data_IF_806053988927
#
_entry.id   IF_806053988927
#
_cell.length_a   1.000
_cell.length_b   1.000
_cell.length_c   1.000
_cell.angle_alpha   90.00
_cell.angle_beta   90.00
_cell.angle_gamma   90.00
#
_symmetry.space_group_name_H-M   'P 1'
#
loop_
_entity.id
_entity.type
_entity.pdbx_description
1 polymer ?
#
# COMPACT_ATOMS: atom_id res chain seq x y z
N UNK A 1 12.98 -41.54 -14.78
CA UNK A 1 13.36 -41.07 -12.94
C UNK A 1 12.41 -40.09 -12.57
N UNK A 2 12.78 -38.72 -12.94
CA UNK A 2 12.47 -37.79 -12.52
C UNK A 2 10.81 -37.33 -12.11
N UNK A 3 9.79 -38.18 -12.76
CA UNK A 3 8.88 -38.44 -13.10
C UNK A 3 7.57 -39.15 -11.94
N UNK A 4 8.70 -40.39 -11.44
CA UNK A 4 8.18 -41.04 -10.39
C UNK A 4 8.23 -40.53 -9.10
N UNK A 5 9.17 -39.60 -8.63
CA UNK A 5 9.47 -38.71 -7.53
C UNK A 5 8.01 -37.78 -7.26
N UNK A 6 7.77 -37.29 -8.36
CA UNK A 6 6.43 -36.27 -8.55
C UNK A 6 5.12 -37.46 -7.95
N UNK A 7 5.09 -38.03 -8.78
CA UNK A 7 4.07 -38.71 -8.48
C UNK A 7 3.61 -39.71 -6.64
N UNK A 8 5.33 -40.15 -6.23
CA UNK A 8 5.72 -40.22 -5.01
C UNK A 8 5.55 -39.07 -3.79
N UNK A 9 5.65 -37.69 -4.00
CA UNK A 9 5.02 -36.45 -3.19
C UNK A 9 3.20 -36.58 -3.31
N UNK A 10 3.03 -36.53 -4.56
CA UNK A 10 1.35 -36.28 -4.92
C UNK A 10 0.25 -37.41 -3.73
N UNK A 11 1.23 -38.63 -3.36
CA UNK A 11 0.71 -39.87 -2.50
C UNK A 11 0.33 -39.54 -1.55
N UNK A 12 1.67 -38.39 -0.84
CA UNK A 12 1.79 -38.30 0.59
C UNK A 12 1.35 -37.36 1.57
N UNK A 13 0.84 -36.17 0.72
CA UNK A 13 -0.06 -34.91 0.92
C UNK A 13 -1.47 -35.18 1.11
N UNK A 14 -1.64 -36.10 1.91
CA UNK A 14 -3.41 -36.12 2.40
C UNK A 14 -3.72 -34.41 2.86
N UNK A 15 -4.55 -33.87 1.98
CA UNK A 15 -5.40 -32.47 2.03
C UNK A 15 -5.40 -32.12 3.79
N UNK A 16 -4.30 -31.82 4.30
CA UNK A 16 -4.33 -31.33 5.59
C UNK A 16 -5.09 -29.91 5.18
N UNK A 17 -6.13 -29.79 4.88
CA UNK A 17 -7.27 -28.78 4.58
C UNK A 17 -6.93 -28.19 6.58
N UNK A 18 -6.51 -27.16 7.17
CA UNK A 18 -7.02 -26.70 8.87
C UNK A 18 -8.24 -26.13 8.49
N UNK A 19 -9.14 -26.60 8.74
CA UNK A 19 -10.50 -26.20 8.70
C UNK A 19 -10.24 -24.71 9.25
N UNK A 20 -10.23 -23.71 9.34
CA UNK A 20 -9.94 -22.37 9.92
C UNK A 20 -11.48 -22.07 10.56
N UNK A 21 -11.80 -21.64 11.70
CA UNK A 21 -13.05 -21.35 11.97
C UNK A 21 -12.54 -19.66 12.37
N UNK A 22 -13.95 -18.50 12.05
CA UNK A 22 -13.51 -17.74 12.03
C UNK A 22 -13.47 -17.58 13.39
N UNK A 23 -12.09 -16.84 14.05
CA UNK A 23 -11.81 -16.16 15.41
C UNK A 23 -11.88 -14.74 15.98
N UNK A 24 -12.59 -13.77 14.79
CA UNK A 24 -12.72 -12.66 15.20
C UNK A 24 -13.78 -11.76 15.44
N UNK A 25 -13.64 -10.62 16.26
CA UNK A 25 -14.79 -10.68 16.99
C UNK A 25 -16.40 -9.70 16.12
N UNK A 26 -16.03 -10.16 14.84
CA UNK A 26 -17.85 -9.72 14.13
C UNK A 26 -17.60 -11.18 13.20
N UNK A 27 -18.75 -11.97 13.41
CA UNK A 27 -19.10 -12.94 12.47
C UNK A 27 -19.73 -12.32 11.36
N UNK A 28 -20.13 -11.18 10.71
CA UNK A 28 -20.72 -11.01 9.98
C UNK A 28 -19.90 -9.68 9.50
N UNK A 29 -18.60 -9.70 8.96
CA UNK A 29 -18.14 -8.11 8.07
C UNK A 29 -19.05 -7.95 7.19
N UNK A 30 -19.05 -6.41 7.42
CA UNK A 30 -19.28 -5.66 6.19
C UNK A 30 -18.10 -5.51 5.02
N UNK A 31 -18.36 -5.09 3.86
CA UNK A 31 -17.51 -5.33 2.92
C UNK A 31 -17.49 -4.22 1.81
N UNK A 32 -16.67 -3.10 1.57
CA UNK A 32 -15.04 -3.96 1.73
C UNK A 32 -14.75 -4.06 3.67
N UNK A 33 -13.61 -4.58 3.72
CA UNK A 33 -13.05 -3.81 5.34
C UNK A 33 -12.87 -2.44 5.26
N UNK A 34 -13.55 -1.75 6.61
CA UNK A 34 -13.01 -0.47 6.74
C UNK A 34 -11.43 -0.20 7.00
N UNK A 35 -10.41 0.20 6.82
CA UNK A 35 -9.50 0.67 7.57
C UNK A 35 -9.60 1.20 8.58
N UNK A 36 -8.98 0.90 9.57
CA UNK A 36 -8.66 0.94 11.04
C UNK A 36 -7.95 2.57 11.44
N UNK A 37 -8.75 3.58 12.12
CA UNK A 37 -8.51 4.60 12.61
C UNK A 37 -7.75 4.21 13.58
N UNK A 38 -6.75 4.91 14.20
CA UNK A 38 -6.02 5.00 15.38
C UNK A 38 -5.57 6.77 16.13
N UNK A 39 -6.05 7.09 17.39
CA UNK A 39 -6.04 8.21 17.91
C UNK A 39 -4.57 8.86 18.07
N UNK A 40 -3.50 8.21 17.34
CA UNK A 40 -2.30 8.45 17.10
C UNK A 40 -1.65 7.37 16.64
N UNK A 41 -0.68 8.12 16.18
CA UNK A 41 1.05 7.31 14.91
C UNK A 41 1.57 6.94 16.22
N UNK A 42 2.07 5.45 16.36
CA UNK A 42 2.75 4.51 17.11
C UNK A 42 4.49 4.67 16.78
N UNK A 43 4.91 4.78 17.70
CA UNK A 43 6.13 5.01 17.53
C UNK A 43 6.49 3.71 16.65
N UNK A 44 7.57 4.00 15.86
CA UNK A 44 7.81 2.88 14.94
C UNK A 44 8.98 1.62 15.79
N UNK A 45 8.85 0.36 16.06
CA UNK A 45 9.82 -0.42 16.77
C UNK A 45 10.96 -0.55 16.42
N UNK A 46 12.16 0.00 17.24
CA UNK A 46 13.57 0.05 16.62
C UNK A 46 14.11 -1.06 16.05
N UNK A 47 13.29 -1.78 15.68
CA UNK A 47 13.81 -3.07 14.54
C UNK A 47 13.60 -2.75 13.76
N UNK A 48 12.67 -2.28 13.19
CA UNK A 48 12.20 -1.33 12.05
C UNK A 48 13.31 -0.17 11.77
N UNK A 49 14.36 -0.19 10.77
CA UNK A 49 14.77 0.37 10.23
C UNK A 49 15.03 0.62 8.78
N UNK A 50 14.98 2.05 8.10
CA UNK A 50 14.69 2.40 7.04
C UNK A 50 15.95 1.93 6.30
N UNK A 51 16.22 1.47 5.23
CA UNK A 51 17.55 0.46 4.36
C UNK A 51 18.39 1.52 4.06
N UNK A 52 18.99 1.87 2.95
CA UNK A 52 20.05 2.88 2.23
C UNK A 52 19.09 4.18 1.96
N UNK A 53 17.91 4.16 1.51
CA UNK A 53 17.22 5.35 1.95
C UNK A 53 16.47 5.27 2.85
N UNK A 54 16.99 6.78 3.57
CA UNK A 54 15.75 7.06 4.66
C UNK A 54 14.57 7.47 4.16
N UNK A 55 13.28 7.60 5.07
CA UNK A 55 11.81 8.20 4.59
C UNK A 55 12.39 9.82 4.60
N UNK A 56 11.75 10.38 3.65
CA UNK A 56 11.75 11.67 3.66
C UNK A 56 12.31 12.38 3.82
N UNK A 57 13.89 12.42 3.03
CA UNK A 57 15.33 12.78 3.19
C UNK A 57 15.11 14.63 3.36
N UNK A 58 14.04 14.76 2.74
CA UNK A 58 14.38 16.48 2.10
C UNK A 58 13.24 16.76 2.95
N UNK A 59 12.14 16.47 3.18
CA UNK A 59 10.60 16.54 4.21
C UNK A 59 10.94 18.23 4.64
N UNK A 60 9.82 18.64 4.95
CA UNK A 60 9.79 19.70 5.98
C UNK A 60 9.49 18.75 7.36
N UNK A 61 10.10 19.18 8.09
CA UNK A 61 10.42 19.23 9.74
C UNK A 61 8.33 18.66 10.06
N UNK A 62 8.12 18.20 11.15
CA UNK A 62 6.56 17.94 11.73
C UNK A 62 6.44 19.30 11.96
N UNK A 63 4.79 19.70 11.92
CA UNK A 63 4.71 21.03 12.10
C UNK A 63 4.82 22.14 11.36
N UNK A 64 6.04 22.03 10.26
CA UNK A 64 6.40 22.99 9.68
C UNK A 64 5.55 23.04 8.13
N UNK A 65 4.43 22.49 8.05
CA UNK A 65 3.57 23.00 6.63
C UNK A 65 3.23 24.29 6.35
N UNK A 66 3.68 24.67 5.23
CA UNK A 66 3.46 25.91 4.85
C UNK A 66 2.61 26.86 4.72
N UNK A 67 2.31 27.83 5.32
CA UNK A 67 0.66 28.61 5.35
C UNK A 67 1.19 29.80 4.03
N UNK A 68 -0.08 29.75 3.33
CA UNK A 68 -0.30 30.49 2.28
C UNK A 68 -1.14 31.96 2.71
N UNK A 69 -1.74 33.30 1.82
CA UNK A 69 -2.54 33.91 1.86
C UNK A 69 -3.74 33.39 1.84
N UNK A 70 -4.77 34.01 2.29
CA UNK A 70 -5.79 32.56 1.73
C UNK A 70 -6.82 33.10 0.39
N UNK A 71 -6.64 34.60 -0.09
CA UNK A 71 -7.01 34.83 -1.74
C UNK A 71 -5.67 34.25 -2.88
N UNK A 72 -4.51 33.77 -2.40
CA UNK A 72 -3.39 33.67 -3.13
C UNK A 72 -4.13 32.52 -4.11
N UNK A 73 -3.62 32.54 -5.15
CA UNK A 73 -3.79 31.12 -6.03
C UNK A 73 -2.84 30.26 -6.06
N UNK A 74 -3.55 28.79 -5.95
CA UNK A 74 -2.23 27.72 -6.30
C UNK A 74 -2.57 26.80 -7.28
N UNK A 75 -1.92 26.04 -8.47
CA UNK A 75 -2.13 25.17 -9.37
C UNK A 75 -2.14 23.49 -8.95
N UNK A 76 -2.77 22.80 -8.65
CA UNK A 76 -2.83 21.61 -8.16
C UNK A 76 -2.54 20.64 -9.23
N UNK A 77 -1.51 19.99 -9.20
CA UNK A 77 -0.89 18.49 -10.04
C UNK A 77 -1.07 17.77 -9.72
N UNK A 78 -1.74 17.00 -10.61
CA UNK A 78 -1.38 15.17 -10.76
C UNK A 78 -0.09 14.94 -10.45
N UNK A 79 0.55 13.81 -9.89
CA UNK A 79 2.22 13.61 -10.59
C UNK A 79 2.45 11.73 -9.95
N UNK A 80 2.73 11.15 -11.35
CA UNK A 80 2.78 10.01 -11.13
C UNK A 80 4.31 9.61 -11.77
N UNK A 81 4.90 8.46 -11.20
CA UNK A 81 6.45 7.91 -12.15
C UNK A 81 6.57 6.82 -11.44
N UNK A 82 7.26 5.57 -12.46
CA UNK A 82 7.16 4.40 -11.78
C UNK A 82 8.35 4.29 -10.71
N UNK A 83 7.63 3.53 -9.76
CA UNK A 83 8.33 2.97 -8.64
C UNK A 83 10.13 2.55 -9.28
N UNK A 84 10.59 2.99 -7.98
CA UNK A 84 12.12 2.43 -8.03
C UNK A 84 12.79 3.07 -9.66
N UNK A 85 12.64 3.81 -10.44
CA UNK A 85 13.44 4.52 -11.61
C UNK A 85 14.64 4.84 -11.62
N UNK A 86 15.32 5.08 -9.92
CA UNK A 86 16.48 5.13 -9.31
C UNK A 86 17.49 3.46 -9.77
N UNK A 87 16.68 2.56 -9.39
CA UNK A 87 17.00 1.41 -9.27
C UNK A 87 17.02 0.30 -10.63
N UNK A 88 15.53 0.28 -11.67
CA UNK A 88 15.30 -0.15 -12.70
C UNK A 88 15.02 0.38 -14.28
N UNK A 89 15.09 1.71 -13.70
CA UNK A 89 14.93 2.65 -14.97
C UNK A 89 13.69 2.12 -15.36
N UNK A 90 13.07 2.59 -16.84
CA UNK A 90 11.97 2.38 -17.03
C UNK A 90 11.36 0.81 -17.36
N UNK A 91 12.06 -0.09 -16.38
CA UNK A 91 11.65 -1.04 -16.88
C UNK A 91 9.89 -1.48 -16.01
N UNK A 92 9.66 -0.61 -14.87
CA UNK A 92 9.08 -0.95 -13.96
C UNK A 92 7.44 0.04 -14.77
N UNK A 93 7.59 0.55 -15.70
CA UNK A 93 6.54 1.71 -16.02
C UNK A 93 6.06 0.95 -17.61
N UNK A 94 6.89 -0.25 -18.37
CA UNK A 94 5.85 -1.29 -18.92
C UNK A 94 4.80 -2.35 -18.43
N UNK A 95 4.88 -2.17 -16.66
CA UNK A 95 3.79 -3.06 -16.14
C UNK A 95 3.20 -2.13 -15.61
N UNK A 96 3.20 -0.59 -15.78
CA UNK A 96 2.35 0.47 -15.19
C UNK A 96 2.36 0.35 -13.71
N UNK A 97 3.31 -0.01 -13.11
CA UNK A 97 3.55 0.38 -11.47
C UNK A 97 3.91 1.96 -10.67
N UNK A 98 3.24 2.53 -10.91
CA UNK A 98 3.27 3.87 -10.92
C UNK A 98 3.52 4.48 -9.12
N UNK A 99 4.09 4.99 -8.62
CA UNK A 99 4.17 5.92 -7.36
C UNK A 99 3.45 7.16 -7.90
N UNK A 100 2.27 7.48 -6.76
CA UNK A 100 1.38 8.81 -6.98
C UNK A 100 1.49 9.81 -6.05
N UNK A 101 1.86 10.69 -6.60
CA UNK A 101 2.01 12.35 -5.96
C UNK A 101 0.73 13.44 -6.26
N UNK A 102 0.87 14.73 -5.23
CA UNK A 102 0.02 15.71 -5.60
C UNK A 102 0.84 16.71 -5.45
N UNK A 103 0.75 17.78 -6.55
CA UNK A 103 2.03 19.05 -6.53
C UNK A 103 1.21 20.31 -6.07
N UNK A 104 1.67 21.15 -5.90
CA UNK A 104 1.09 22.69 -5.56
C UNK A 104 2.46 23.17 -6.27
N UNK A 105 1.70 24.56 -7.29
CA UNK A 105 2.70 25.57 -7.81
C UNK A 105 1.60 26.98 -7.17
N UNK A 106 2.29 27.68 -6.13
CA UNK A 106 2.05 28.95 -5.65
C UNK A 106 2.18 30.28 -6.78
N UNK A 107 1.29 30.44 -7.15
CA UNK A 107 1.51 31.76 -8.27
C UNK A 107 2.17 32.97 -7.59
N UNK A 108 1.56 33.08 -6.51
CA UNK A 108 2.06 34.67 -6.03
C UNK A 108 4.02 34.73 -5.73
N UNK A 109 4.25 33.66 -5.49
CA UNK A 109 5.60 33.21 -4.84
C UNK A 109 6.28 32.68 -5.95
N UNK A 110 5.64 31.71 -6.55
CA UNK A 110 6.18 31.25 -7.73
C UNK A 110 6.83 29.65 -7.44
N UNK A 111 6.84 29.46 -5.83
CA UNK A 111 7.03 28.50 -4.70
C UNK A 111 6.38 27.28 -5.23
N UNK A 112 7.06 25.68 -5.39
CA UNK A 112 6.57 24.78 -6.04
C UNK A 112 6.68 23.54 -4.45
N UNK A 113 5.63 22.70 -4.79
CA UNK A 113 5.99 22.10 -3.23
C UNK A 113 5.24 20.09 -3.81
N UNK A 114 5.68 19.41 -2.97
CA UNK A 114 5.65 17.93 -3.59
C UNK A 114 4.78 17.38 -2.23
N UNK A 115 3.67 16.47 -2.51
CA UNK A 115 3.29 15.70 -0.88
C UNK A 115 3.16 14.77 -1.93
N UNK A 116 3.60 13.81 -0.97
CA UNK A 116 3.87 12.03 -1.17
C UNK A 116 3.53 11.51 0.09
N UNK A 117 2.45 9.87 -0.41
CA UNK A 117 2.64 9.35 0.99
C UNK A 117 2.96 7.89 0.62
N UNK A 118 3.86 7.84 1.61
CA UNK A 118 4.59 5.85 1.32
C UNK A 118 5.19 5.57 2.82
N UNK A 119 6.01 4.66 2.48
CA UNK A 119 6.42 3.57 3.00
C UNK A 119 7.87 4.13 4.48
N UNK A 120 7.63 4.09 5.15
CA UNK A 120 8.67 4.27 6.08
C UNK A 120 10.10 3.61 6.08
N UNK A 121 9.53 2.37 5.57
CA UNK A 121 10.36 1.54 5.60
C UNK A 121 10.42 0.42 4.33
N UNK A 122 9.89 1.30 2.78
CA UNK A 122 10.05 0.55 2.09
C UNK A 122 9.23 -0.53 1.52
N UNK A 123 8.28 -0.71 0.66
CA UNK A 123 7.32 -1.88 0.38
C UNK A 123 7.22 -2.89 1.00
N UNK A 124 8.44 -3.74 0.68
CA UNK A 124 8.71 -5.47 1.35
C UNK A 124 7.99 -5.13 2.44
N UNK A 125 8.65 -4.08 3.53
CA UNK A 125 8.52 -3.98 4.73
C UNK A 125 6.89 -3.91 5.09
N UNK A 126 6.15 -3.29 4.67
CA UNK A 126 4.70 -3.17 3.97
C UNK A 126 3.42 -4.27 4.18
N UNK A 127 4.33 -5.31 3.41
CA UNK A 127 3.43 -5.91 2.19
C UNK A 127 4.06 -7.63 3.29
N UNK A 128 5.14 -7.80 3.68
CA UNK A 128 5.57 -8.79 4.56
C UNK A 128 6.34 -8.55 5.69
N UNK A 129 5.70 -9.11 6.68
CA UNK A 129 6.95 -9.47 8.24
C UNK A 129 8.26 -9.80 8.26
N UNK A 130 8.65 -9.66 9.62
CA UNK A 130 10.05 -10.15 9.75
C UNK A 130 9.53 -11.72 10.59
N UNK A 131 10.13 -12.64 11.03
CA UNK A 131 10.18 -13.09 11.90
C UNK A 131 11.31 -13.59 13.03
N UNK A 132 11.09 -12.60 13.52
CA UNK A 132 12.79 -12.13 14.97
C UNK A 132 12.49 -13.81 15.54
N UNK A 133 13.45 -14.13 15.86
CA UNK A 133 13.88 -15.65 16.27
C UNK A 133 13.91 -15.70 17.62
N UNK A 134 14.43 -14.38 18.40
CA UNK A 134 14.27 -14.33 19.50
C UNK A 134 12.84 -13.88 20.51
N UNK A 135 12.12 -13.43 19.97
CA UNK A 135 10.50 -13.15 20.38
C UNK A 135 9.68 -14.25 19.59
N UNK A 136 10.22 -14.86 18.72
CA UNK A 136 9.63 -16.26 18.43
C UNK A 136 8.03 -15.46 18.05
N UNK A 137 8.26 -14.02 17.08
CA UNK A 137 7.05 -13.75 16.05
C UNK A 137 7.30 -12.81 14.56
N UNK A 138 6.03 -12.40 14.51
CA UNK A 138 6.29 -12.18 13.17
C UNK A 138 5.90 -10.17 13.93
N UNK A 139 6.68 -9.76 13.13
CA UNK A 139 6.94 -8.05 13.21
C UNK A 139 6.99 -7.74 12.37
N UNK A 140 5.72 -6.64 12.01
CA UNK A 140 5.64 -5.62 11.03
C UNK A 140 6.08 -4.26 10.74
N UNK A 141 6.75 -4.15 9.97
CA UNK A 141 7.40 -3.07 9.85
C UNK A 141 6.71 -2.15 8.25
N UNK A 142 5.29 -1.81 8.66
CA UNK A 142 4.56 -1.48 7.45
C UNK A 142 4.07 -0.30 8.25
N UNK A 143 4.57 1.10 8.62
CA UNK A 143 4.03 2.25 8.68
C UNK A 143 4.40 2.62 7.32
N UNK A 144 3.32 3.81 7.33
CA UNK A 144 3.35 4.56 5.86
C UNK A 144 2.95 6.36 6.48
N UNK A 145 3.71 7.31 5.58
CA UNK A 145 3.36 8.48 6.33
C UNK A 145 3.40 9.38 5.25
N UNK A 146 2.82 10.80 5.52
CA UNK A 146 2.92 11.94 4.31
C UNK A 146 4.55 12.59 4.18
N UNK A 147 4.79 12.77 3.33
CA UNK A 147 6.03 13.36 3.03
C UNK A 147 5.65 14.79 2.24
N UNK A 148 6.12 15.98 2.96
CA UNK A 148 5.99 17.03 2.03
C UNK A 148 7.38 17.97 1.67
N UNK A 149 7.75 18.43 1.06
CA UNK A 149 8.81 19.10 0.31
C UNK A 149 9.09 20.04 -0.43
N UNK A 150 9.64 20.76 -0.37
CA UNK A 150 9.59 21.72 -1.00
C UNK A 150 10.56 21.72 -2.80
N UNK A 151 9.45 21.99 -3.58
CA UNK A 151 10.13 21.71 -5.41
C UNK A 151 9.29 20.94 -5.98
N UNK A 152 9.21 20.61 -6.92
CA UNK A 152 8.45 19.61 -7.78
C UNK A 152 10.12 19.27 -9.35
N UNK A 153 10.11 18.23 -9.00
CA UNK A 153 11.15 17.33 -9.89
C UNK A 153 10.91 17.40 -11.23
N UNK A 154 10.35 18.69 -11.69
CA UNK A 154 9.63 18.11 -13.15
C UNK A 154 10.40 16.91 -14.20
N UNK A 155 11.83 16.87 -14.05
CA UNK A 155 12.60 15.50 -14.60
C UNK A 155 12.06 14.34 -14.36
N UNK A 156 11.66 14.06 -13.26
CA UNK A 156 11.46 12.82 -12.54
C UNK A 156 10.06 12.83 -13.08
N UNK A 157 8.98 13.31 -13.26
CA UNK A 157 7.77 13.46 -13.26
C UNK A 157 7.30 13.52 -14.56
N UNK A 158 7.98 14.01 -15.27
CA UNK A 158 7.79 14.00 -17.03
C UNK A 158 8.24 13.26 -17.57
N UNK A 159 9.65 12.53 -17.10
CA UNK A 159 10.52 12.21 -18.43
C UNK A 159 9.63 10.43 -18.47
N UNK A 160 9.25 9.73 -18.10
CA UNK A 160 8.72 8.41 -17.85
C UNK A 160 7.15 8.56 -16.89
N UNK A 161 6.89 9.66 -16.54
CA UNK A 161 5.66 9.74 -15.90
C UNK A 161 4.44 10.13 -16.62
N UNK A 162 3.82 10.76 -15.04
CA UNK A 162 2.86 12.16 -15.77
C UNK A 162 2.79 13.41 -14.56
N UNK A 163 2.93 14.74 -14.88
CA UNK A 163 2.96 15.46 -14.39
C UNK A 163 2.05 16.74 -15.27
N UNK A 164 0.40 16.63 -14.55
CA UNK A 164 -0.48 17.21 -15.07
C UNK A 164 -1.45 18.41 -14.46
N UNK A 165 -1.71 19.36 -14.69
CA UNK A 165 -2.30 20.62 -13.78
C UNK A 165 -3.82 19.94 -13.97
N UNK A 166 -4.26 19.49 -12.46
CA UNK A 166 -5.91 19.00 -12.44
C UNK A 166 -6.89 19.96 -12.49
N UNK A 167 -6.10 20.90 -11.38
CA UNK A 167 -7.04 22.05 -10.74
C UNK A 167 -7.13 23.19 -10.48
N UNK A 168 -7.62 24.37 -10.05
CA UNK A 168 -6.72 25.40 -8.79
C UNK A 168 -7.54 25.35 -7.60
N UNK A 169 -7.13 26.42 -6.90
CA UNK A 169 -7.41 26.24 -5.64
C UNK A 169 -7.65 27.75 -5.08
N UNK A 170 -7.89 28.20 -4.30
CA UNK A 170 -6.84 29.12 -2.97
C UNK A 170 -6.51 29.08 -1.96
N UNK A 171 -5.85 29.83 -1.23
CA UNK A 171 -4.83 29.44 -0.39
C UNK A 171 -5.84 29.28 0.92
N UNK A 172 -6.97 29.79 1.15
CA UNK A 172 -7.95 29.05 2.52
C UNK A 172 -8.39 27.85 2.15
N UNK A 173 -8.54 27.06 0.59
CA UNK A 173 -8.32 25.82 0.51
C UNK A 173 -7.35 24.48 0.51
N UNK A 174 -6.49 25.85 0.17
CA UNK A 174 -4.89 24.76 0.32
C UNK A 174 -4.68 24.53 1.94
N UNK A 175 -4.69 26.02 3.24
CA UNK A 175 -4.77 26.07 4.67
C UNK A 175 -5.52 24.71 5.00
N UNK A 176 -6.60 24.51 4.41
CA UNK A 176 -7.57 23.24 5.77
C UNK A 176 -6.52 22.11 4.78
N UNK A 177 -6.27 21.95 3.52
CA UNK A 177 -5.90 20.70 3.16
C UNK A 177 -5.04 20.51 4.33
N UNK A 178 -4.04 21.58 4.30
CA UNK A 178 -2.77 21.14 4.92
C UNK A 178 -2.97 20.57 6.59
N UNK A 179 -4.00 20.91 7.41
CA UNK A 179 -4.50 20.54 8.43
C UNK A 179 -4.84 19.52 8.58
N UNK A 180 -5.66 18.89 7.33
CA UNK A 180 -6.15 17.59 6.76
C UNK A 180 -5.03 17.07 7.09
N UNK A 181 -4.28 16.93 6.10
CA UNK A 181 -2.95 15.81 5.55
C UNK A 181 -2.32 15.67 7.06
N UNK A 182 -2.46 16.51 7.84
CA UNK A 182 -1.68 16.15 8.78
C UNK A 182 -2.58 15.55 9.76
N UNK A 183 -3.66 15.45 10.20
CA UNK A 183 -4.83 14.70 10.87
C UNK A 183 -4.53 13.28 10.19
N UNK A 184 -4.59 13.38 8.72
CA UNK A 184 -4.56 12.04 8.53
C UNK A 184 -3.81 11.34 8.33
N UNK A 185 -2.46 11.75 8.11
CA UNK A 185 -1.10 10.94 9.23
C UNK A 185 -0.83 10.96 10.22
N UNK A 186 -1.81 11.30 11.13
CA UNK A 186 -1.79 10.55 12.80
C UNK A 186 -3.02 9.81 13.01
N UNK A 187 -3.84 9.34 11.69
CA UNK A 187 -5.25 8.58 12.10
C UNK A 187 -4.87 7.11 11.19
N UNK A 188 -4.22 7.46 10.50
CA UNK A 188 -3.96 6.03 9.46
C UNK A 188 -2.21 6.17 9.22
N UNK A 189 -1.95 4.87 9.89
CA UNK A 189 -0.29 5.71 9.67
C UNK A 189 0.26 4.07 9.73
N UNK A 190 -0.34 3.09 8.51
CA UNK A 190 -0.13 1.85 8.29
C UNK A 190 -0.36 1.54 6.46
N UNK A 191 0.76 1.19 6.30
CA UNK A 191 0.69 0.96 4.26
C UNK A 191 -0.03 -0.80 4.49
N UNK A 192 -1.35 -0.46 3.55
CA UNK A 192 -1.60 -1.82 2.83
C UNK A 192 -1.09 -1.99 1.09
N UNK A 193 -0.59 -2.87 0.76
CA UNK A 193 -0.52 -2.81 -0.48
C UNK A 193 -1.33 -3.98 -1.65
N UNK A 194 -2.48 -4.73 -0.89
CA UNK A 194 -3.26 -5.65 -1.49
C UNK A 194 -4.61 -4.75 -1.63
N UNK A 195 -4.85 -4.81 -2.77
CA UNK A 195 -6.33 -4.88 -3.02
C UNK A 195 -6.97 -5.85 -2.81
N UNK A 196 -7.81 -6.72 -2.77
CA UNK A 196 -8.33 -7.91 -2.56
C UNK A 196 -9.89 -8.00 -3.10
N UNK A 197 -10.02 -8.75 -4.24
CA UNK A 197 -11.47 -8.51 -4.67
C UNK A 197 -11.84 -9.96 -4.89
N UNK A 198 -13.25 -10.75 -4.86
CA UNK A 198 -13.84 -11.76 -5.87
C UNK A 198 -13.87 -11.54 -6.98
N UNK A 199 -13.52 -10.73 -7.40
CA UNK A 199 -13.77 -11.02 -9.05
C UNK A 199 -13.39 -9.76 -10.12
N UNK A 200 -13.03 -9.53 -11.12
CA UNK A 200 -12.62 -8.37 -11.83
C UNK A 200 -13.74 -7.64 -11.27
N UNK A 201 -15.09 -7.83 -11.59
CA UNK A 201 -16.32 -7.27 -10.91
C UNK A 201 -17.15 -6.99 -9.95
N UNK A 202 -16.43 -8.49 -8.94
CA UNK A 202 -17.04 -8.63 -8.02
C UNK A 202 -17.10 -7.90 -6.66
N UNK A 203 -17.33 -8.72 -5.54
CA UNK A 203 -16.98 -7.82 -4.05
C UNK A 203 -16.05 -7.44 -3.72
N UNK A 204 -15.36 -6.24 -3.82
CA UNK A 204 -14.26 -5.90 -2.86
C UNK A 204 -14.21 -6.28 -1.58
N UNK A 205 -13.42 -7.25 -0.55
CA UNK A 205 -12.69 -7.52 0.32
C UNK A 205 -12.32 -6.71 0.98
N UNK A 206 -11.16 -5.88 0.59
CA UNK A 206 -10.14 -5.18 1.25
C UNK A 206 -9.91 -4.13 -0.08
N UNK A 207 -9.71 -2.97 0.65
CA UNK A 207 -8.85 -1.85 -0.30
C UNK A 207 -7.48 -1.73 0.38
N UNK A 208 -6.71 -1.56 -0.63
CA UNK A 208 -5.27 -1.29 -0.36
C UNK A 208 -5.14 0.42 0.73
N UNK A 209 -4.41 1.06 0.90
CA UNK A 209 -3.68 2.00 1.56
C UNK A 209 -2.24 2.64 1.13
N UNK A 210 -2.16 2.86 0.35
CA UNK A 210 -1.13 3.27 -0.49
C UNK A 210 -0.89 4.85 -0.73
N UNK A 211 0.27 5.15 -1.78
CA UNK A 211 0.28 6.45 -2.19
C UNK A 211 -0.70 6.81 -3.58
N UNK A 212 -1.72 5.71 -4.22
CA UNK A 212 -2.81 6.08 -4.93
C UNK A 212 -3.64 6.30 -4.23
N UNK A 213 -4.13 5.54 -3.50
CA UNK A 213 -5.40 5.59 -2.14
C UNK A 213 -5.50 7.09 -1.57
N UNK A 214 -3.93 7.22 -0.53
CA UNK A 214 -3.92 8.76 -0.25
C UNK A 214 -4.16 9.76 -1.18
N UNK A 215 -3.53 9.84 -3.06
CA UNK A 215 -3.49 10.48 -3.45
C UNK A 215 -5.54 11.04 -4.42
N UNK A 216 -6.13 9.85 -4.24
CA UNK A 216 -7.24 9.62 -4.68
C UNK A 216 -8.26 10.52 -3.21
N UNK A 217 -7.94 10.02 -2.17
CA UNK A 217 -8.51 10.86 -0.85
C UNK A 217 -8.24 11.85 -0.45
N UNK A 218 -6.81 12.75 -0.81
CA UNK A 218 -6.67 13.87 -1.37
C UNK A 218 -7.32 14.84 -1.91
N UNK A 219 -7.43 14.37 -3.03
CA UNK A 219 -8.29 14.89 -4.30
C UNK A 219 -10.02 15.01 -3.86
N UNK A 220 -10.35 14.06 -2.86
CA UNK A 220 -11.72 14.01 -2.86
C UNK A 220 -12.10 15.10 -1.65
N UNK A 221 -11.17 15.03 -1.02
CA UNK A 221 -10.67 16.26 0.68
C UNK A 221 -10.73 17.55 -0.38
N UNK A 222 -9.44 18.21 -1.00
CA UNK A 222 -9.97 19.21 -1.79
C UNK A 222 -10.92 19.49 -2.39
N UNK A 223 -11.60 18.38 -2.99
CA UNK A 223 -12.87 18.96 -3.39
C UNK A 223 -14.38 19.12 -2.50
N UNK A 224 -14.41 18.19 -1.24
CA UNK A 224 -15.13 18.68 -0.23
C UNK A 224 -14.68 20.17 0.14
N UNK A 225 -13.11 20.67 0.24
CA UNK A 225 -13.49 22.36 0.47
C UNK A 225 -13.28 23.40 -0.79
N UNK A 226 -14.25 22.70 -1.93
CA UNK A 226 -14.14 23.32 -3.04
C UNK A 226 -13.62 23.63 -4.01
N UNK A 227 -12.87 22.66 -3.95
CA UNK A 227 -11.47 22.54 -5.27
C UNK A 227 -12.17 22.59 -6.35
N UNK A 228 -12.23 22.99 -7.82
CA UNK A 228 -12.66 22.55 -9.20
C UNK A 228 -11.69 21.77 -9.79
N UNK A 229 -11.73 20.57 -9.88
CA UNK A 229 -11.03 19.62 -11.09
C UNK A 229 -11.48 19.71 -12.53
N UNK A 230 -10.49 19.85 -13.25
CA UNK A 230 -10.55 19.83 -14.97
C UNK A 230 -10.94 17.95 -14.80
N UNK A 231 -12.11 17.58 -15.44
CA UNK A 231 -12.77 16.21 -15.27
C UNK A 231 -12.13 15.89 -16.45
N UNK A 232 -12.14 16.68 -17.87
CA UNK A 232 -11.13 16.13 -19.10
C UNK A 232 -9.73 15.20 -18.74
N UNK A 233 -8.84 15.51 -17.55
CA UNK A 233 -8.09 15.11 -17.42
C UNK A 233 -8.46 13.26 -16.89
N UNK A 234 -7.77 12.39 -17.54
CA UNK A 234 -7.83 11.07 -17.34
C UNK A 234 -6.94 11.12 -16.52
N UNK A 235 -7.19 10.09 -15.72
CA UNK A 235 -5.87 9.58 -14.34
C UNK A 235 -6.34 7.97 -13.92
N UNK A 236 -5.38 7.63 -14.50
CA UNK A 236 -4.96 6.34 -14.00
C UNK A 236 -3.94 5.80 -12.54
N UNK A 237 -4.69 4.75 -11.96
CA UNK A 237 -3.58 4.57 -10.48
C UNK A 237 -3.57 2.89 -11.13
N UNK A 238 -2.19 2.49 -10.08
CA UNK A 238 -1.93 1.08 -9.67
C UNK A 238 -2.86 0.20 -9.26
N UNK A 239 -2.81 -0.87 -9.00
CA UNK A 239 -3.69 -1.63 -8.02
C UNK A 239 -2.99 -3.25 -8.14
N UNK A 240 -2.45 -3.29 -6.89
CA UNK A 240 -1.77 -5.06 -6.90
C UNK A 240 -2.84 -5.91 -6.41
N UNK A 241 -4.12 -6.75 -7.61
CA UNK A 241 -5.21 -6.96 -6.92
C UNK A 241 -4.75 -8.65 -6.54
N UNK A 242 -5.01 -8.83 -5.41
CA UNK A 242 -5.57 -10.65 -5.53
C UNK A 242 -6.95 -11.12 -5.23
N UNK A 243 -7.37 -12.04 -5.89
CA UNK A 243 -8.44 -12.76 -6.47
C UNK A 243 -8.45 -13.66 -5.55
N UNK A 244 -10.06 -13.69 -3.98
CA UNK A 244 -10.15 -15.11 -3.94
C UNK A 244 -11.74 -14.85 -3.27
N UNK A 245 -12.00 -16.33 -3.07
CA UNK A 245 -13.16 -16.25 -2.25
C UNK A 245 -13.47 -15.55 -0.61
N UNK A 246 -14.31 -15.49 -0.21
CA UNK A 246 -14.83 -14.15 0.46
C UNK A 246 -13.64 -14.80 1.88
N UNK A 247 -12.92 -14.03 2.44
CA UNK A 247 -11.92 -14.10 3.65
C UNK A 247 -12.38 -14.80 4.79
N UNK A 248 -11.45 -15.68 5.51
CA UNK A 248 -12.21 -16.14 6.60
C UNK A 248 -10.92 -15.38 7.84
N UNK A 249 -11.30 -15.08 8.62
CA UNK A 249 -10.83 -13.98 9.92
C UNK A 249 -9.97 -14.95 11.29
N UNK A 250 -8.66 -15.52 10.88
CA UNK A 250 -8.34 -15.62 11.68
C UNK A 250 -8.07 -15.40 12.82
N UNK A 251 -7.80 -14.21 13.53
CA UNK A 251 -7.02 -13.34 14.85
C UNK A 251 -6.54 -11.99 14.83
N UNK A 252 -6.61 -11.70 15.76
CA UNK A 252 -5.70 -10.82 16.28
C UNK A 252 -4.37 -11.54 16.77
N UNK A 253 -3.18 -10.55 16.83
CA UNK A 253 -1.63 -11.18 17.39
C UNK A 253 -2.47 -11.84 18.69
N UNK A 254 -3.24 -11.63 19.65
CA UNK A 254 -3.30 -12.17 21.16
C UNK A 254 -3.69 -13.76 20.63
N UNK A 255 -4.94 -13.60 20.36
CA UNK A 255 -5.79 -15.18 19.69
C UNK A 255 -4.49 -16.17 18.58
N UNK A 256 -4.12 -15.85 18.14
CA UNK A 256 -2.36 -16.03 16.72
C UNK A 256 -1.76 -16.67 17.77
N UNK A 257 -1.18 -15.45 18.58
CA UNK A 257 -0.20 -16.29 19.20
C UNK A 257 -0.20 -17.78 20.48
N UNK A 258 -1.38 -17.00 20.65
CA UNK A 258 -1.83 -18.80 21.58
C UNK A 258 -1.79 -19.90 20.84
N UNK A 259 -2.15 -20.03 19.75
CA UNK A 259 -2.13 -21.20 19.21
C UNK A 259 -1.04 -21.85 18.17
N UNK A 260 -0.58 -22.29 18.46
CA UNK A 260 1.14 -22.73 18.41
C UNK A 260 0.91 -23.36 16.76
N UNK A 261 -0.18 -23.94 16.62
CA UNK A 261 -0.27 -24.42 14.96
C UNK A 261 -0.68 -22.89 13.96
N UNK A 262 -1.39 -22.25 14.67
CA UNK A 262 -1.83 -21.21 13.23
C UNK A 262 -0.51 -20.46 13.31
N UNK A 263 0.00 -20.33 14.38
CA UNK A 263 1.17 -19.36 13.97
C UNK A 263 2.71 -19.69 13.68
N UNK A 264 2.43 -21.29 13.43
CA UNK A 264 3.44 -21.76 12.61
C UNK A 264 3.20 -22.02 11.22
N UNK A 265 2.00 -22.03 11.25
CA UNK A 265 1.31 -21.76 9.57
C UNK A 265 1.63 -21.35 9.27
N UNK A 266 1.39 -19.59 10.20
CA UNK A 266 1.96 -18.13 9.07
C UNK A 266 3.20 -18.08 9.32
N UNK A 267 4.24 -18.25 9.97
CA UNK A 267 5.61 -18.28 10.13
C UNK A 267 5.82 -19.05 8.74
N UNK A 268 5.68 -20.09 8.71
CA UNK A 268 6.20 -21.04 7.38
C UNK A 268 6.02 -20.46 6.16
N UNK A 269 4.67 -19.74 6.19
CA UNK A 269 3.69 -19.10 4.89
C UNK A 269 4.97 -17.42 5.24
N UNK A 270 4.88 -16.83 6.00
CA UNK A 270 6.13 -15.64 5.66
C UNK A 270 6.96 -15.93 5.09
N UNK A 271 8.05 -17.10 5.98
CA UNK A 271 9.28 -17.05 5.63
C UNK A 271 10.40 -17.55 4.16
N UNK A 272 9.37 -17.51 3.18
CA UNK A 272 8.75 -17.74 1.68
C UNK A 272 9.66 -16.37 1.54
N UNK A 273 8.97 -15.06 1.74
CA UNK A 273 8.93 -13.92 1.34
C UNK A 273 10.23 -13.27 2.80
N UNK A 274 10.77 -13.76 3.38
CA UNK A 274 12.12 -13.41 4.32
C UNK A 274 13.54 -13.50 3.68
N UNK A 275 14.22 -13.25 3.81
CA UNK A 275 15.64 -13.41 4.17
C UNK A 275 16.33 -12.99 2.47
N UNK A 276 15.83 -12.13 1.98
CA UNK A 276 16.81 -11.34 0.64
C UNK A 276 16.81 -10.05 0.87
N UNK A 277 18.34 -9.79 1.58
CA UNK A 277 19.07 -9.07 1.41
C UNK A 277 18.86 -7.95 0.26
N UNK A 278 18.81 -8.37 -1.00
CA UNK A 278 18.96 -7.92 -1.81
C UNK A 278 17.19 -7.85 -2.53
N UNK A 279 16.72 -6.74 -3.00
CA UNK A 279 15.51 -6.28 -3.46
C UNK A 279 15.36 -7.55 -4.74
N UNK A 280 16.15 -7.56 -5.40
CA UNK A 280 16.60 -8.26 -6.72
C UNK A 280 15.89 -9.42 -6.42
N UNK A 281 16.53 -10.21 -5.16
CA UNK A 281 16.29 -11.34 -4.64
C UNK A 281 14.90 -11.55 -4.22
N UNK A 282 14.46 -10.40 -3.69
CA UNK A 282 12.63 -10.57 -3.30
C UNK A 282 12.18 -10.57 -4.24
N UNK A 283 12.01 -9.93 -5.68
CA UNK A 283 11.81 -10.09 -6.68
C UNK A 283 11.32 -10.75 -7.44
N UNK A 284 12.47 -11.65 -7.29
CA UNK A 284 12.69 -13.41 -7.83
C UNK A 284 12.36 -14.16 -6.97
N UNK A 285 12.27 -13.81 -5.37
CA UNK A 285 11.66 -15.08 -4.61
C UNK A 285 9.67 -14.74 -5.24
N UNK A 286 9.36 -13.54 -5.36
CA UNK A 286 7.84 -13.36 -5.69
C UNK A 286 7.47 -14.05 -6.31
N UNK A 287 8.34 -14.00 -7.88
CA UNK A 287 7.72 -14.67 -8.86
C UNK A 287 8.03 -16.78 -8.54
N UNK A 288 9.07 -16.57 -7.98
CA UNK A 288 9.27 -18.28 -7.77
C UNK A 288 8.38 -19.04 -6.77
N UNK A 289 7.80 -18.10 -5.66
CA UNK A 289 6.85 -18.50 -4.76
C UNK A 289 5.29 -17.92 -5.05
N UNK A 290 4.92 -17.60 -6.39
CA UNK A 290 4.15 -17.46 -7.25
C UNK A 290 3.56 -18.79 -7.72
N UNK A 291 4.20 -19.73 -8.13
CA UNK A 291 4.05 -21.02 -8.37
C UNK A 291 3.25 -22.05 -7.02
N UNK A 292 3.45 -21.63 -5.96
CA UNK A 292 3.74 -21.62 -4.11
C UNK A 292 2.46 -21.35 -4.22
N UNK A 293 1.70 -20.83 -4.09
CA UNK A 293 0.67 -20.20 -4.07
C UNK A 293 -0.49 -20.07 -4.83
N UNK A 294 -0.07 -20.71 -5.87
CA UNK A 294 -1.30 -21.34 -7.08
C UNK A 294 -0.97 -22.59 -6.73
N UNK A 295 -0.42 -23.05 -6.22
CA UNK A 295 -0.27 -24.79 -6.23
C UNK A 295 -1.03 -25.13 -4.41
N UNK A 296 -1.18 -24.25 -3.26
CA UNK A 296 -1.92 -24.20 -2.72
C UNK A 296 -3.54 -23.41 -2.34
N UNK A 297 -3.64 -22.37 -3.12
CA UNK A 297 -4.93 -21.80 -3.29
C UNK A 297 -4.62 -21.04 -2.12
N UNK A 298 -4.01 -20.81 -1.05
CA UNK A 298 -3.92 -20.07 -0.32
C UNK A 298 -3.14 -18.83 0.04
N UNK A 299 -3.67 -17.73 1.07
CA UNK A 299 -2.87 -16.75 1.15
C UNK A 299 -2.94 -16.42 2.52
N UNK A 300 -2.11 -15.55 3.28
CA UNK A 300 -2.31 -15.20 4.68
C UNK A 300 -2.07 -13.93 4.38
N UNK A 301 -3.14 -12.73 4.60
CA UNK A 301 -3.11 -11.02 4.87
C UNK A 301 -3.31 -10.47 6.31
N UNK A 302 -2.18 -9.79 6.59
CA UNK A 302 -2.59 -9.16 7.65
C UNK A 302 -3.03 -7.48 7.55
N UNK A 303 -4.50 -7.54 7.93
CA UNK A 303 -5.23 -6.14 7.81
C UNK A 303 -5.70 -5.84 9.35
N UNK A 304 -6.12 -4.24 9.44
CA UNK A 304 -6.49 -4.22 10.70
C UNK A 304 -5.83 -4.60 12.23
N UNK A 305 -4.63 -4.81 12.11
CA UNK A 305 -3.49 -5.86 13.04
C UNK A 305 -4.30 -7.16 13.32
N UNK A 306 -5.35 -7.80 12.38
CA UNK A 306 -5.81 -8.71 12.41
C UNK A 306 -4.98 -9.75 10.69
N UNK A 307 -4.86 -11.26 11.40
CA UNK A 307 -4.65 -12.06 10.26
C UNK A 307 -6.12 -12.53 9.84
N UNK A 308 -6.09 -12.87 8.26
CA UNK A 308 -7.02 -13.33 7.64
C UNK A 308 -6.57 -14.19 6.40
N UNK A 309 -7.11 -15.25 5.93
CA UNK A 309 -7.11 -16.63 5.16
C UNK A 309 -7.71 -15.75 4.10
N UNK A 310 -7.20 -16.19 2.66
CA UNK A 310 -7.71 -15.74 1.38
C UNK A 310 -7.83 -17.47 0.74
N UNK A 311 -9.02 -17.74 0.86
CA UNK A 311 -8.67 -18.69 -0.21
C UNK A 311 -8.60 -18.23 -2.16
N UNK A 312 -7.60 -18.22 -2.09
CA UNK A 312 -7.45 -17.60 -3.48
C UNK A 312 -7.84 -18.13 -4.97
N UNK A 313 -7.99 -17.45 -6.13
CA UNK A 313 -8.94 -18.21 -7.24
C UNK A 313 -7.93 -17.41 -8.19
N UNK A 314 -8.23 -18.38 -9.24
CA UNK A 314 -7.74 -17.62 -10.72
C UNK A 314 -9.05 -16.31 -11.29
N UNK A 315 -7.81 -15.41 -11.47
CA UNK A 315 -6.19 -15.30 -12.14
C UNK A 315 -5.12 -15.38 -10.88
N UNK A 316 -6.23 -15.70 -9.67
CA UNK A 316 -5.07 -15.13 -8.02
C UNK A 316 -4.31 -14.00 -8.20
N UNK A 317 -3.90 -13.32 -9.06
CA UNK A 317 -3.03 -12.21 -8.65
C UNK A 317 -3.20 -11.23 -10.11
N UNK A 318 -3.23 -10.34 -10.31
CA UNK A 318 -3.26 -8.83 -11.23
C UNK A 318 -2.79 -7.38 -11.21
N UNK A 319 -2.07 -7.13 -11.42
CA UNK A 319 -1.89 -6.09 -11.87
C UNK A 319 -2.62 -5.01 -12.89
N UNK A 320 -3.34 -4.43 -12.15
CA UNK A 320 -4.19 -3.09 -12.68
C UNK A 320 -3.81 -1.54 -12.77
N UNK A 321 -4.43 -1.38 -14.23
CA UNK A 321 -3.76 0.86 -14.16
C UNK A 321 -5.29 0.68 -14.39
N UNK A 322 -6.19 0.65 -13.74
CA UNK A 322 -7.35 1.50 -13.69
C UNK A 322 -7.72 3.07 -14.00
N UNK A 323 -8.72 3.32 -14.53
CA UNK A 323 -9.13 4.58 -14.75
C UNK A 323 -10.06 5.04 -13.22
N UNK A 324 -9.89 6.01 -12.57
CA UNK A 324 -10.55 6.59 -11.29
C UNK A 324 -10.59 8.29 -12.00
N UNK A 325 -11.67 8.63 -12.01
CA UNK A 325 -12.11 10.26 -12.38
C UNK A 325 -11.84 10.94 -11.30
N UNK A 326 -11.50 11.98 -11.77
CA UNK A 326 -11.52 13.23 -10.65
C UNK A 326 -12.61 13.51 -9.97
N UNK A 327 -13.13 14.19 -8.97
CA UNK A 327 -14.62 14.09 -8.07
C UNK A 327 -14.64 15.30 -8.80
N UNK A 328 -16.14 15.78 -8.58
CA UNK A 328 -16.63 16.70 -9.96
C UNK A 328 -18.17 17.12 -8.91
#
# INVERSE_FOLDING_TARGET
>A
MKWLLALVYLILFVQYGIGWTSQCSDPHPLWPQIHREYEKRPISDPYCKAGIIPFCPTGLPSNSMPKVGDSDLLYVYAMKAPVWEFKFGDLLKKFNIMHDAIGFHHVPTGLNMTMEWYELFQLFNCTFPHERKVEQDLMWCNQGAACIYMGIDEKHWKENGTLVKVGEINGTIFNQFAMWTELDNNTFPFYETWTVKESRQGVTWFDPFDCASWVLRAFSKLHEYGATFNTSVHLNYTKAVLYSDQPMCIGNATTVYQNVTIINSLKKFYSYFQGSQNLAEVLLHLLEYLPYFLMYNNFYLYYNDEYWHLPLKYPYIEITYDEVPLPS
#
